data_IF_711236346675
#
_entry.id   IF_711236346675
#
_cell.length_a   1.000
_cell.length_b   1.000
_cell.length_c   1.000
_cell.angle_alpha   90.00
_cell.angle_beta   90.00
_cell.angle_gamma   90.00
#
_symmetry.space_group_name_H-M   'P 1'
#
loop_
_entity.id
_entity.type
_entity.pdbx_description
1 polymer ?
#
# COMPACT_ATOMS: atom_id res chain seq x y z
N UNK A 1 25.38 -14.45 -4.42
CA UNK A 1 24.53 -13.48 -3.01
C UNK A 1 26.18 -12.48 -3.13
N UNK A 2 25.58 -11.34 -2.86
CA UNK A 2 27.02 -10.53 -3.07
C UNK A 2 27.55 -10.70 -1.74
N UNK A 3 28.84 -10.45 -0.98
CA UNK A 3 29.57 -10.07 -0.05
C UNK A 3 28.92 -8.95 0.65
N UNK A 4 28.47 -8.93 1.85
CA UNK A 4 28.52 -8.08 2.99
C UNK A 4 29.44 -7.26 3.39
N UNK A 5 29.83 -5.72 3.20
CA UNK A 5 30.77 -5.42 4.04
C UNK A 5 30.27 -4.73 4.89
N UNK A 6 30.83 -5.10 6.48
CA UNK A 6 30.52 -4.45 7.43
C UNK A 6 31.19 -3.13 7.93
N UNK A 7 32.01 -2.97 6.94
CA UNK A 7 33.09 -1.36 6.84
C UNK A 7 31.99 0.12 6.68
N UNK A 8 30.88 0.36 6.52
CA UNK A 8 29.77 1.03 6.10
C UNK A 8 29.27 1.16 7.51
N UNK A 9 29.08 2.16 8.21
CA UNK A 9 28.14 2.25 9.51
C UNK A 9 26.99 3.10 8.78
N UNK A 10 26.03 2.84 9.27
CA UNK A 10 24.20 2.74 8.20
C UNK A 10 23.55 1.76 8.72
N UNK A 11 22.48 2.19 8.24
CA UNK A 11 21.21 0.97 8.02
C UNK A 11 21.24 0.99 6.38
N UNK A 12 21.63 -0.25 5.78
CA UNK A 12 21.22 -0.69 4.19
C UNK A 12 20.10 -1.38 4.10
N UNK A 13 19.72 -1.23 2.55
CA UNK A 13 18.46 -1.50 2.09
C UNK A 13 18.52 -2.92 2.32
N UNK A 14 17.92 -3.60 3.17
CA UNK A 14 17.34 -5.44 3.31
C UNK A 14 18.43 -6.46 2.60
N UNK A 15 19.15 -7.30 3.60
CA UNK A 15 19.43 -8.24 3.02
C UNK A 15 18.42 -9.30 2.70
N UNK A 16 18.79 -9.90 1.08
CA UNK A 16 17.74 -10.53 0.58
C UNK A 16 18.38 -12.05 0.89
N UNK A 17 17.64 -13.19 1.03
CA UNK A 17 18.43 -14.52 1.32
C UNK A 17 17.33 -15.72 0.31
N UNK A 18 18.13 -15.83 -0.71
CA UNK A 18 16.93 -16.74 -1.15
C UNK A 18 16.59 -18.27 -0.82
N UNK A 19 15.40 -18.66 -0.99
CA UNK A 19 15.15 -19.93 0.27
C UNK A 19 15.70 -21.53 -0.78
N UNK A 20 15.50 -22.58 0.11
CA UNK A 20 16.42 -23.22 -0.98
C UNK A 20 15.63 -23.67 -2.14
N UNK A 21 14.01 -23.83 -1.93
CA UNK A 21 13.35 -23.90 -3.03
C UNK A 21 13.35 -22.69 -4.16
N UNK A 22 14.15 -22.12 -3.89
CA UNK A 22 14.40 -20.95 -4.81
C UNK A 22 13.18 -19.92 -5.40
N UNK A 23 11.78 -20.50 -4.81
CA UNK A 23 10.97 -19.86 -5.17
C UNK A 23 10.61 -18.62 -4.35
N UNK A 24 10.59 -18.40 -3.03
CA UNK A 24 10.71 -17.36 -2.04
C UNK A 24 12.19 -16.60 -1.36
N UNK A 25 12.18 -15.66 -1.18
CA UNK A 25 13.29 -15.21 -0.66
C UNK A 25 13.04 -14.32 0.80
N UNK A 26 13.95 -14.58 1.49
CA UNK A 26 13.33 -14.20 3.07
C UNK A 26 14.44 -12.85 2.92
N UNK A 27 13.66 -11.49 4.01
CA UNK A 27 13.78 -9.93 3.73
C UNK A 27 14.25 -9.48 5.43
N UNK A 28 15.41 -9.38 5.06
CA UNK A 28 16.24 -8.98 6.63
C UNK A 28 16.25 -7.02 6.62
N UNK A 29 16.28 -6.23 7.29
CA UNK A 29 16.80 -5.25 7.46
C UNK A 29 17.82 -5.10 8.15
N UNK A 30 19.27 -4.36 7.70
CA UNK A 30 20.71 -4.62 8.72
C UNK A 30 20.85 -3.04 9.00
N UNK A 31 21.54 -3.39 10.05
CA UNK A 31 22.08 -1.80 10.87
C UNK A 31 23.33 -2.09 11.05
N UNK A 32 24.22 -1.09 11.00
CA UNK A 32 25.59 -1.09 11.30
C UNK A 32 26.17 -0.02 12.36
N UNK A 33 26.50 0.16 13.18
CA UNK A 33 26.82 0.91 14.49
C UNK A 33 27.86 0.90 15.25
N UNK A 34 28.56 1.77 15.28
CA UNK A 34 29.79 1.48 16.14
C UNK A 34 29.17 1.42 18.17
N UNK A 35 30.11 0.55 18.33
CA UNK A 35 30.09 -0.11 19.86
C UNK A 35 30.50 0.77 20.51
N UNK A 36 29.54 1.34 21.70
CA UNK A 36 29.24 2.55 22.76
C UNK A 36 30.22 2.32 23.86
N UNK A 37 31.30 3.33 24.45
CA UNK A 37 31.89 3.29 24.79
C UNK A 37 33.28 2.58 25.18
N UNK A 38 33.36 1.58 25.39
CA UNK A 38 34.88 0.83 26.21
C UNK A 38 34.68 -0.20 24.46
N UNK A 39 33.43 -0.19 24.29
CA UNK A 39 33.31 -0.86 22.30
C UNK A 39 33.76 -0.27 21.30
N UNK A 40 34.07 1.04 21.77
CA UNK A 40 33.82 2.11 20.21
C UNK A 40 35.04 1.55 19.28
N UNK A 41 36.07 1.03 19.73
CA UNK A 41 36.29 0.08 17.84
C UNK A 41 36.13 -0.88 17.64
N UNK A 42 34.88 -1.55 18.16
CA UNK A 42 33.90 -2.81 17.62
C UNK A 42 32.88 -2.22 16.87
N UNK A 43 32.00 -2.64 16.24
CA UNK A 43 31.04 -2.80 15.62
C UNK A 43 30.01 -3.35 15.75
N UNK A 44 28.81 -3.02 16.00
CA UNK A 44 26.94 -4.06 16.43
C UNK A 44 27.02 -3.82 15.16
N UNK A 45 26.29 -5.13 14.84
CA UNK A 45 25.82 -5.70 13.29
C UNK A 45 24.49 -6.24 14.07
N UNK A 46 23.37 -4.92 13.44
CA UNK A 46 21.80 -5.82 13.94
C UNK A 46 21.16 -6.23 12.86
N UNK A 47 20.03 -6.80 12.96
CA UNK A 47 19.60 -7.82 12.10
C UNK A 47 18.25 -8.02 12.48
N UNK A 48 17.13 -7.16 11.81
CA UNK A 48 16.20 -6.33 12.18
C UNK A 48 15.11 -7.52 11.02
N UNK A 49 13.74 -7.45 11.33
CA UNK A 49 12.61 -8.07 9.86
C UNK A 49 12.69 -6.35 9.18
N UNK A 50 12.89 -6.72 7.80
CA UNK A 50 12.59 -5.81 7.04
C UNK A 50 11.52 -4.98 6.86
N UNK A 51 10.47 -6.14 7.22
CA UNK A 51 8.73 -5.42 6.83
C UNK A 51 8.03 -5.45 8.31
N UNK A 52 7.83 -4.88 9.06
CA UNK A 52 6.92 -5.00 10.18
C UNK A 52 5.42 -4.56 10.12
N UNK A 53 4.03 -5.19 9.93
CA UNK A 53 3.21 -5.32 9.98
C UNK A 53 2.39 -4.76 11.09
N UNK A 54 1.67 -3.31 11.47
CA UNK A 54 1.31 -3.12 13.02
C UNK A 54 -0.36 -3.15 12.35
N UNK A 55 -1.41 -3.78 12.91
CA UNK A 55 -2.51 -4.04 13.15
C UNK A 55 -2.80 -2.38 14.43
N UNK A 56 -3.18 -1.30 13.92
CA UNK A 56 -3.88 -0.69 14.54
C UNK A 56 -5.71 -0.78 14.66
N UNK A 57 -6.15 -1.15 13.77
CA UNK A 57 -7.82 -1.47 13.75
C UNK A 57 -7.95 -2.36 15.00
N UNK A 58 -9.72 -2.44 15.57
CA UNK A 58 -9.99 -3.07 16.53
C UNK A 58 -10.50 -4.30 16.03
N UNK A 59 -10.32 -4.68 14.67
CA UNK A 59 -10.55 -6.07 14.30
C UNK A 59 -9.62 -6.47 13.69
N UNK A 60 -9.31 -8.01 13.69
CA UNK A 60 -8.16 -8.73 13.44
C UNK A 60 -8.39 -8.65 11.57
N UNK A 61 -6.98 -8.76 10.78
CA UNK A 61 -7.20 -8.51 9.83
C UNK A 61 -6.45 -9.57 8.92
N UNK A 62 -6.79 -10.24 8.05
CA UNK A 62 -5.60 -10.83 7.28
C UNK A 62 -4.89 -10.47 5.86
N UNK A 63 -4.00 -10.78 5.82
CA UNK A 63 -2.69 -9.50 5.10
C UNK A 63 -2.18 -11.42 3.95
N UNK A 64 -2.34 -10.80 2.81
CA UNK A 64 -1.28 -11.66 1.41
C UNK A 64 -0.59 -11.21 0.66
N UNK A 65 0.04 -11.64 -0.03
CA UNK A 65 0.98 -10.98 -0.79
C UNK A 65 -0.23 -11.34 -2.07
N UNK A 66 -0.21 -9.89 -3.26
CA UNK A 66 -1.19 -10.04 -4.15
C UNK A 66 -0.93 -10.66 -5.45
N UNK A 67 0.32 -11.52 -5.42
CA UNK A 67 0.39 -12.51 -6.54
C UNK A 67 0.36 -14.17 -6.02
N UNK A 68 -0.35 -14.51 -4.53
CA UNK A 68 -0.96 -15.34 -3.59
C UNK A 68 -0.19 -15.89 -2.98
N UNK A 69 -0.39 -15.87 -2.07
CA UNK A 69 0.14 -17.39 -0.76
C UNK A 69 -0.67 -16.99 0.07
N UNK A 70 -0.47 -17.85 1.21
CA UNK A 70 -1.04 -18.29 2.70
C UNK A 70 -1.20 -16.86 3.45
N UNK A 71 -2.57 -16.25 3.79
CA UNK A 71 -2.81 -15.08 4.37
C UNK A 71 -2.02 -15.70 6.07
N UNK A 72 -1.41 -14.20 6.03
CA UNK A 72 -1.21 -14.27 7.65
C UNK A 72 -2.43 -13.29 8.42
N UNK A 73 -3.06 -14.10 9.58
CA UNK A 73 -3.69 -13.23 10.48
C UNK A 73 -3.12 -12.31 11.01
N UNK A 74 -2.97 -11.00 11.32
CA UNK A 74 -2.79 -9.84 12.27
C UNK A 74 -4.05 -9.37 13.00
N UNK A 75 -4.27 -10.21 14.49
CA UNK A 75 -5.07 -9.11 15.52
C UNK A 75 -4.99 -8.12 15.70
N UNK A 76 -5.98 -7.39 16.20
CA UNK A 76 -6.52 -5.91 16.87
C UNK A 76 -4.75 -5.62 17.95
N UNK A 77 -4.38 -4.30 17.32
CA UNK A 77 -2.99 -3.76 18.01
C UNK A 77 -1.64 -5.16 18.39
N UNK A 78 -1.65 -5.66 17.23
CA UNK A 78 -1.06 -7.06 16.86
C UNK A 78 0.42 -6.56 16.08
N UNK A 79 1.99 -6.85 15.96
CA UNK A 79 2.80 -7.04 15.34
C UNK A 79 2.90 -7.85 14.49
N UNK A 80 3.38 -8.00 13.73
CA UNK A 80 3.90 -9.47 12.53
C UNK A 80 5.10 -8.63 12.11
N UNK A 81 6.21 -9.71 11.67
CA UNK A 81 6.84 -9.47 10.61
C UNK A 81 6.89 -10.25 9.47
N UNK A 82 6.67 -9.49 8.42
CA UNK A 82 6.46 -10.37 7.01
C UNK A 82 8.20 -10.61 6.51
N UNK A 83 8.46 -11.54 6.41
CA UNK A 83 9.72 -12.04 6.20
C UNK A 83 10.20 -12.99 4.68
N UNK A 84 8.84 -13.44 4.29
CA UNK A 84 9.40 -14.18 3.39
C UNK A 84 8.42 -14.10 2.09
N UNK A 85 8.73 -13.49 0.77
CA UNK A 85 8.07 -13.00 -0.33
C UNK A 85 8.47 -13.95 -1.51
N UNK A 86 7.99 -14.27 -2.28
CA UNK A 86 7.89 -14.98 -3.53
C UNK A 86 9.08 -14.12 -4.58
N UNK A 87 9.99 -14.60 -4.82
CA UNK A 87 11.29 -14.28 -5.76
C UNK A 87 10.85 -13.31 -6.81
N UNK A 88 9.40 -13.21 -7.38
CA UNK A 88 8.92 -12.48 -8.39
C UNK A 88 7.98 -11.47 -7.17
N UNK A 89 8.23 -10.90 -6.41
CA UNK A 89 7.11 -10.28 -5.72
C UNK A 89 6.68 -8.82 -6.07
N UNK A 90 6.04 -8.16 -6.43
CA UNK A 90 6.49 -6.42 -6.27
C UNK A 90 6.16 -5.78 -5.19
N UNK A 91 6.15 -6.65 -4.16
CA UNK A 91 5.77 -6.34 -2.66
C UNK A 91 4.65 -5.30 -2.46
N UNK A 92 3.48 -6.16 -3.47
CA UNK A 92 2.61 -5.79 -3.08
C UNK A 92 1.63 -6.66 -2.07
N UNK A 93 0.60 -6.30 -1.05
CA UNK A 93 -0.23 -6.97 -0.41
C UNK A 93 -1.60 -6.18 -0.61
N UNK A 94 -2.32 -7.38 -0.14
CA UNK A 94 -3.72 -7.44 -0.12
C UNK A 94 -4.41 -7.16 1.16
N UNK A 95 -5.23 -6.80 2.34
CA UNK A 95 -6.12 -7.00 3.07
C UNK A 95 -7.57 -7.69 2.92
N UNK A 96 -7.84 -8.29 4.11
CA UNK A 96 -9.68 -8.69 4.28
C UNK A 96 -9.39 -8.43 5.81
N UNK A 97 -10.94 -8.02 6.04
CA UNK A 97 -11.19 -8.32 7.26
C UNK A 97 -11.31 -10.12 7.95
N UNK A 98 -11.07 -10.58 8.88
CA UNK A 98 -11.75 -11.74 9.97
C UNK A 98 -12.89 -11.45 9.89
N UNK A 99 -13.72 -12.32 9.12
CA UNK A 99 -15.06 -12.50 9.64
C UNK A 99 -15.99 -11.86 8.47
N UNK A 100 -15.68 -11.45 7.56
CA UNK A 100 -16.64 -10.79 6.25
C UNK A 100 -16.36 -11.70 5.69
N UNK A 101 -17.13 -11.89 4.20
CA UNK A 101 -16.87 -12.95 3.56
C UNK A 101 -15.62 -12.68 2.79
N UNK A 102 -14.22 -12.35 2.95
CA UNK A 102 -13.36 -12.50 2.61
C UNK A 102 -13.15 -11.89 1.39
N UNK A 103 -13.61 -10.89 1.42
CA UNK A 103 -13.22 -9.92 -0.01
C UNK A 103 -12.23 -8.67 0.26
N UNK A 104 -11.24 -9.21 -0.70
CA UNK A 104 -10.20 -8.56 -0.19
C UNK A 104 -9.84 -7.33 -0.71
N UNK A 105 -8.95 -6.34 -0.18
CA UNK A 105 -8.66 -5.49 -0.97
C UNK A 105 -8.12 -5.27 -1.98
N UNK A 106 -8.13 -3.83 -2.89
CA UNK A 106 -7.17 -4.10 -4.09
C UNK A 106 -5.63 -4.01 -3.31
N UNK A 107 -4.79 -4.32 -4.53
CA UNK A 107 -3.22 -3.88 -4.00
C UNK A 107 -2.98 -3.07 -3.68
N UNK A 108 -1.73 -2.70 -2.46
CA UNK A 108 -1.25 -1.56 -2.10
C UNK A 108 0.42 -1.85 -2.03
N UNK A 109 1.06 -0.85 -2.48
CA UNK A 109 2.97 -1.26 -2.04
C UNK A 109 2.96 -1.70 -0.41
N UNK A 110 3.90 -2.10 0.09
CA UNK A 110 4.10 -2.02 0.63
C UNK A 110 6.06 -1.50 1.06
N UNK A 111 6.43 -1.22 0.06
CA UNK A 111 7.92 -0.75 -0.06
C UNK A 111 7.46 0.87 -0.41
N UNK A 112 6.35 1.58 -0.64
CA UNK A 112 6.46 2.98 -0.88
C UNK A 112 5.73 3.90 0.22
N UNK A 113 6.84 4.86 0.42
CA UNK A 113 6.56 5.40 1.96
C UNK A 113 5.68 6.46 1.67
N UNK A 114 4.61 6.40 2.56
CA UNK A 114 3.78 8.04 2.56
C UNK A 114 2.67 6.83 2.73
N UNK A 115 1.39 7.41 2.91
CA UNK A 115 0.13 7.10 3.36
C UNK A 115 -0.55 6.76 2.24
N UNK A 116 -1.39 5.39 2.41
CA UNK A 116 -2.34 4.81 0.94
C UNK A 116 -3.98 4.63 1.52
N UNK A 117 -5.02 5.20 0.90
CA UNK A 117 -6.17 4.46 1.39
C UNK A 117 -6.54 3.22 0.95
N UNK A 118 -7.13 2.09 1.84
CA UNK A 118 -8.02 1.27 1.13
C UNK A 118 -9.45 1.02 1.50
N UNK A 119 -10.39 1.05 0.67
CA UNK A 119 -11.34 0.60 0.67
C UNK A 119 -11.56 -1.13 1.10
N UNK A 120 -12.18 -1.12 2.39
CA UNK A 120 -12.46 -2.81 2.34
C UNK A 120 -14.17 -3.08 2.32
N UNK A 121 -14.91 -3.85 2.11
CA UNK A 121 -15.98 -3.90 1.98
C UNK A 121 -16.50 -4.11 3.62
N UNK A 122 -17.96 -3.94 3.82
CA UNK A 122 -18.09 -4.53 5.12
C UNK A 122 -19.56 -4.39 4.69
N UNK A 123 -20.50 -6.11 5.56
CA UNK A 123 -21.43 -6.52 5.37
C UNK A 123 -22.33 -4.86 6.06
N UNK A 124 -22.34 -4.24 6.99
CA UNK A 124 -23.01 -3.11 7.84
C UNK A 124 -22.29 -1.69 7.01
N UNK A 125 -21.52 -1.52 6.86
CA UNK A 125 -20.98 -0.32 6.50
C UNK A 125 -20.44 -0.36 4.99
N UNK A 126 -21.53 0.24 3.94
CA UNK A 126 -20.67 -0.15 1.98
C UNK A 126 -19.81 0.59 1.90
N UNK A 127 -18.92 1.05 2.50
CA UNK A 127 -17.30 1.64 2.51
C UNK A 127 -16.73 2.40 3.96
N UNK A 128 -16.13 1.05 4.24
CA UNK A 128 -15.07 1.37 5.20
C UNK A 128 -14.11 1.70 4.45
N UNK A 129 -12.92 2.99 5.11
CA UNK A 129 -11.82 3.08 4.55
C UNK A 129 -10.97 3.04 5.27
N UNK A 130 -9.84 2.10 5.54
CA UNK A 130 -8.57 2.06 6.63
C UNK A 130 -7.27 2.73 5.62
N UNK A 131 -6.25 3.63 6.04
CA UNK A 131 -5.25 4.43 6.15
C UNK A 131 -4.37 3.44 6.18
N UNK A 132 -3.54 2.86 5.25
CA UNK A 132 -2.04 2.38 5.61
C UNK A 132 -0.98 3.37 5.83
N UNK A 133 -0.11 3.39 7.15
CA UNK A 133 1.10 4.33 6.58
C UNK A 133 1.70 3.83 6.44
N UNK A 134 2.75 3.66 5.60
CA UNK A 134 4.19 3.15 5.23
C UNK A 134 5.33 3.96 5.65
N UNK A 135 6.30 3.75 6.51
CA UNK A 135 7.29 4.35 7.12
C UNK A 135 8.72 3.80 7.19
N UNK A 136 9.96 4.16 6.99
CA UNK A 136 10.70 3.65 7.28
C UNK A 136 11.86 3.93 8.23
N UNK A 137 12.05 3.41 9.70
CA UNK A 137 13.26 3.61 10.38
C UNK A 137 14.14 2.71 10.77
N UNK A 138 15.31 3.25 10.42
CA UNK A 138 16.69 2.19 10.27
C UNK A 138 15.88 1.33 9.27
N UNK A 139 16.72 0.36 9.85
CA UNK A 139 16.43 -1.16 8.35
C UNK A 139 14.95 -1.71 8.30
N UNK A 140 14.02 -1.17 9.58
CA UNK A 140 12.97 -1.80 9.54
C UNK A 140 11.69 -0.92 8.44
N UNK A 141 10.96 -1.03 7.52
CA UNK A 141 9.81 -0.43 6.88
C UNK A 141 8.71 -0.96 8.21
N UNK A 142 7.77 -0.28 8.57
CA UNK A 142 6.92 -0.57 9.19
C UNK A 142 5.53 -0.17 8.47
N UNK A 143 4.86 -0.71 8.29
CA UNK A 143 3.31 -0.72 7.93
C UNK A 143 1.88 -0.42 8.93
N UNK A 144 1.90 0.83 9.30
CA UNK A 144 0.45 0.57 10.01
C UNK A 144 -0.57 0.66 9.42
N UNK A 145 -1.50 -0.20 9.98
CA UNK A 145 -2.76 -0.37 9.36
C UNK A 145 -3.46 0.37 10.40
N UNK A 146 -4.82 1.76 10.13
CA UNK A 146 -4.46 2.97 10.87
C UNK A 146 -6.49 2.97 10.33
N UNK A 147 -7.46 3.27 11.19
CA UNK A 147 -8.59 3.66 11.28
C UNK A 147 -8.28 4.97 10.48
N UNK A 148 -9.31 5.04 9.23
CA UNK A 148 -9.51 6.51 8.45
C UNK A 148 -10.32 7.72 9.20
N UNK A 149 -11.03 7.20 10.31
CA UNK A 149 -11.50 8.28 11.00
C UNK A 149 -12.80 9.11 10.32
N UNK A 150 -13.00 8.84 9.20
CA UNK A 150 -13.95 9.08 8.35
C UNK A 150 -13.19 10.20 7.09
N UNK A 151 -12.29 10.45 7.22
CA UNK A 151 -11.27 11.00 6.50
C UNK A 151 -10.80 10.52 5.07
N UNK A 152 -11.13 10.96 3.88
CA UNK A 152 -10.99 10.64 2.78
C UNK A 152 -10.32 11.51 2.53
N UNK A 153 -9.14 10.91 1.05
CA UNK A 153 -8.18 11.72 0.66
C UNK A 153 -8.58 12.68 -0.11
N UNK A 154 -9.72 12.91 -0.85
CA UNK A 154 -10.13 13.63 -2.30
C UNK A 154 -11.48 13.79 -1.85
N UNK A 155 -12.20 15.05 -2.20
CA UNK A 155 -13.38 15.44 -1.97
C UNK A 155 -13.59 16.04 -3.70
N UNK A 156 -14.39 15.03 -4.35
CA UNK A 156 -14.79 15.63 -5.95
C UNK A 156 -16.30 16.52 -6.02
N UNK A 157 -16.41 17.56 -6.60
CA UNK A 157 -16.99 18.57 -6.36
C UNK A 157 -17.79 18.85 -7.74
N UNK A 158 -19.11 18.51 -8.05
CA UNK A 158 -19.63 18.61 -9.20
C UNK A 158 -20.23 19.89 -9.25
N UNK A 159 -19.92 21.19 -9.92
CA UNK A 159 -20.68 22.24 -9.73
C UNK A 159 -21.27 22.53 -11.23
N UNK A 160 -21.48 21.94 -11.78
CA UNK A 160 -22.23 22.23 -13.26
C UNK A 160 -23.58 21.90 -13.30
N UNK A 161 -23.82 21.87 -14.27
CA UNK A 161 -25.68 21.40 -14.42
C UNK A 161 -25.56 19.71 -15.10
N UNK A 162 -24.24 19.15 -15.60
CA UNK A 162 -24.38 18.16 -15.97
C UNK A 162 -23.99 16.84 -14.91
N UNK A 163 -24.76 15.79 -15.40
CA UNK A 163 -24.15 14.32 -14.13
C UNK A 163 -22.80 14.19 -15.29
N UNK A 164 -21.93 13.64 -14.46
CA UNK A 164 -20.45 13.28 -14.92
C UNK A 164 -20.31 11.69 -13.91
N UNK A 165 -20.01 10.79 -15.42
CA UNK A 165 -19.62 9.52 -14.80
C UNK A 165 -18.04 9.62 -14.44
N UNK A 166 -17.50 9.19 -13.81
CA UNK A 166 -15.96 8.95 -13.31
C UNK A 166 -15.33 7.77 -13.13
N UNK A 167 -14.24 6.91 -13.70
CA UNK A 167 -13.31 6.06 -13.22
C UNK A 167 -12.03 6.09 -13.08
N UNK A 168 -11.64 5.44 -12.31
CA UNK A 168 -9.89 5.44 -12.23
C UNK A 168 -9.87 4.34 -13.84
N UNK A 169 -8.80 4.94 -13.80
CA UNK A 169 -7.98 3.94 -14.86
C UNK A 169 -6.46 4.22 -15.01
N UNK A 170 -5.37 3.35 -15.46
CA UNK A 170 -4.01 3.40 -15.37
C UNK A 170 -3.62 2.28 -15.92
N UNK A 171 -2.11 2.49 -16.15
CA UNK A 171 -1.73 1.44 -17.03
C UNK A 171 -1.79 -0.42 -16.57
N UNK A 172 -1.42 -0.36 -15.42
CA UNK A 172 -1.55 -1.64 -14.96
C UNK A 172 -2.65 -2.12 -14.10
N UNK A 173 -4.01 -1.36 -14.39
CA UNK A 173 -5.54 -1.47 -14.44
C UNK A 173 -6.08 -2.28 -15.60
N UNK A 174 -5.18 -2.30 -16.98
CA UNK A 174 -5.71 -2.85 -18.22
C UNK A 174 -5.49 -4.48 -17.94
N UNK A 175 -3.95 -4.31 -17.17
CA UNK A 175 -3.41 -6.07 -17.06
C UNK A 175 -3.98 -6.45 -16.03
N UNK A 176 -4.29 -5.79 -14.74
CA UNK A 176 -4.87 -7.12 -13.70
C UNK A 176 -6.38 -6.86 -14.51
N UNK A 177 -7.45 -6.39 -15.25
CA UNK A 177 -9.03 -6.58 -15.56
C UNK A 177 -8.77 -7.49 -16.30
N UNK A 178 -7.31 -8.15 -17.14
CA UNK A 178 -7.62 -9.19 -17.98
C UNK A 178 -8.25 -10.41 -16.85
N UNK A 179 -7.53 -10.76 -15.64
CA UNK A 179 -7.30 -11.72 -14.60
C UNK A 179 -8.27 -12.05 -13.90
N UNK A 180 -9.21 -11.16 -13.94
CA UNK A 180 -10.75 -11.19 -12.78
C UNK A 180 -11.71 -10.36 -13.20
N UNK A 181 -12.72 -10.12 -13.19
CA UNK A 181 -14.19 -10.30 -13.99
C UNK A 181 -14.50 -9.37 -13.45
N UNK A 182 -14.10 -7.75 -13.23
CA UNK A 182 -13.81 -6.68 -12.53
C UNK A 182 -14.03 -5.20 -14.01
N UNK A 183 -15.28 -5.43 -14.51
CA UNK A 183 -15.60 -3.87 -14.74
C UNK A 183 -14.86 -2.69 -14.21
N UNK A 184 -14.65 -1.87 -14.53
CA UNK A 184 -13.90 -0.40 -14.41
C UNK A 184 -15.02 0.02 -12.92
N UNK A 185 -15.12 0.20 -11.39
CA UNK A 185 -16.14 1.02 -10.86
C UNK A 185 -16.21 2.15 -11.65
N UNK A 186 -17.73 2.54 -11.86
CA UNK A 186 -18.16 3.42 -12.09
C UNK A 186 -18.39 4.26 -11.19
N UNK A 187 -18.67 5.67 -10.78
CA UNK A 187 -19.49 6.63 -10.12
C UNK A 187 -20.02 7.72 -10.75
N UNK A 188 -20.96 7.99 -10.34
CA UNK A 188 -22.09 8.78 -10.98
C UNK A 188 -21.94 10.00 -9.86
N UNK A 189 -21.54 10.92 -10.03
CA UNK A 189 -21.42 12.57 -9.49
C UNK A 189 -22.41 13.22 -10.31
N UNK A 190 -23.52 13.43 -9.60
CA UNK A 190 -24.93 14.25 -9.68
C UNK A 190 -24.59 15.61 -10.04
N UNK A 191 -25.05 16.68 -10.66
CA UNK A 191 -25.09 18.16 -10.94
C UNK A 191 -25.25 18.77 -9.75
N UNK A 192 -24.44 19.60 -9.09
CA UNK A 192 -24.32 20.76 -8.16
C UNK A 192 -24.45 19.89 -6.66
N UNK A 193 -23.58 18.52 -6.61
CA UNK A 193 -23.07 17.49 -5.60
C UNK A 193 -21.65 17.27 -5.12
N UNK A 194 -21.39 16.75 -4.25
CA UNK A 194 -19.90 16.29 -4.11
C UNK A 194 -19.90 14.57 -3.47
N UNK A 195 -19.12 14.27 -3.38
CA UNK A 195 -18.37 13.27 -3.33
C UNK A 195 -17.21 12.84 -2.81
N UNK A 196 -17.25 11.83 -1.34
CA UNK A 196 -15.97 11.26 -1.15
C UNK A 196 -15.21 10.38 -1.91
N UNK A 197 -13.64 11.03 -2.75
CA UNK A 197 -13.09 9.16 -3.04
C UNK A 197 -12.05 9.24 -2.38
N UNK A 198 -11.66 7.87 -3.13
CA UNK A 198 -10.19 7.31 -2.50
C UNK A 198 -10.22 6.87 -3.67
N UNK A 199 -8.18 6.03 -4.27
CA UNK A 199 -8.25 5.72 -5.04
C UNK A 199 -8.81 4.08 -5.25
N UNK A 200 -9.58 3.30 -6.16
CA UNK A 200 -10.07 1.65 -5.90
C UNK A 200 -8.79 0.99 -6.21
N UNK A 201 -7.44 1.81 -7.25
CA UNK A 201 -6.77 1.22 -7.07
C UNK A 201 -4.95 1.44 -6.69
N UNK A 202 -4.53 1.48 -5.68
CA UNK A 202 -3.67 2.54 -5.21
C UNK A 202 -2.16 2.32 -5.69
N UNK A 203 -1.94 0.99 -5.75
CA UNK A 203 -0.71 0.22 -6.80
C UNK A 203 -0.71 1.01 -7.43
N UNK A 204 -1.25 1.16 -8.39
CA UNK A 204 -0.93 1.62 -9.90
C UNK A 204 0.12 3.27 -9.86
N UNK A 205 0.91 2.99 -10.66
CA UNK A 205 2.28 3.86 -10.48
C UNK A 205 1.82 5.33 -11.19
N UNK A 206 0.63 5.30 -12.41
CA UNK A 206 -0.06 6.71 -12.87
C UNK A 206 -1.42 6.20 -13.12
N UNK A 207 -1.86 6.91 -11.84
CA UNK A 207 -3.22 7.09 -11.60
C UNK A 207 -3.88 8.41 -12.52
N UNK A 208 -5.03 7.60 -13.23
CA UNK A 208 -5.99 9.01 -14.07
C UNK A 208 -7.35 8.56 -13.48
N UNK A 209 -8.42 10.18 -13.42
CA UNK A 209 -9.74 10.02 -13.78
C UNK A 209 -10.00 10.33 -14.94
N UNK A 210 -10.88 9.01 -15.68
CA UNK A 210 -11.61 9.73 -17.09
C UNK A 210 -13.00 9.54 -16.25
N UNK A 211 -13.37 11.23 -17.31
CA UNK A 211 -14.42 11.97 -16.84
C UNK A 211 -15.17 11.22 -18.34
N UNK A 212 -16.54 11.28 -18.42
CA UNK A 212 -17.70 11.30 -18.99
C UNK A 212 -18.57 11.97 -18.68
N UNK A 213 -19.40 13.00 -20.04
CA UNK A 213 -20.03 14.14 -19.58
C UNK A 213 -21.12 13.91 -21.36
N UNK A 214 -21.88 13.59 -21.25
CA UNK A 214 -23.11 13.47 -22.53
C UNK A 214 -22.48 12.75 -23.26
N UNK A 215 -21.66 11.55 -23.07
CA UNK A 215 -21.44 10.22 -24.03
C UNK A 215 -19.43 11.28 -24.55
N UNK A 216 -19.28 12.51 -24.17
CA UNK A 216 -17.65 12.75 -24.23
C UNK A 216 -16.50 12.57 -23.32
N UNK A 217 -15.66 11.65 -23.43
CA UNK A 217 -14.83 11.53 -22.48
C UNK A 217 -13.52 12.43 -22.51
N UNK A 218 -13.26 12.23 -21.18
CA UNK A 218 -11.81 13.05 -20.72
C UNK A 218 -10.88 12.57 -19.83
N UNK A 219 -9.29 12.28 -19.93
CA UNK A 219 -8.74 11.79 -18.86
C UNK A 219 -8.11 12.90 -17.85
N UNK A 220 -8.30 12.96 -16.90
CA UNK A 220 -7.38 13.94 -16.07
C UNK A 220 -5.91 12.89 -15.28
N UNK A 221 -4.57 13.17 -15.67
CA UNK A 221 -3.87 12.71 -14.95
C UNK A 221 -3.23 13.33 -13.49
N UNK A 222 -3.56 12.30 -12.17
CA UNK A 222 -3.26 12.58 -11.18
C UNK A 222 -1.51 12.48 -11.05
N UNK A 223 -0.93 13.72 -10.95
CA UNK A 223 0.67 13.57 -10.57
C UNK A 223 0.84 13.93 -8.89
N UNK A 224 1.20 13.28 -8.19
CA UNK A 224 1.73 13.57 -6.84
C UNK A 224 2.71 15.42 -6.79
N UNK A 225 3.35 15.28 -7.65
CA UNK A 225 4.21 16.32 -7.70
C UNK A 225 3.61 17.99 -7.92
N UNK A 226 2.20 18.13 -7.88
CA UNK A 226 1.62 18.96 -8.08
C UNK A 226 1.30 20.02 -6.70
N UNK A 227 2.03 19.96 -5.60
CA UNK A 227 2.47 20.38 -4.53
C UNK A 227 3.67 21.44 -4.28
N UNK A 228 4.40 21.91 -5.54
CA UNK A 228 5.40 22.70 -5.63
C UNK A 228 5.02 23.89 -6.96
N UNK A 229 3.92 23.47 -7.24
CA UNK A 229 3.56 25.61 -7.87
C UNK A 229 3.21 26.36 -6.93
N UNK A 230 4.37 26.91 -6.37
CA UNK A 230 3.94 28.37 -5.54
C UNK A 230 3.44 29.09 -6.70
N UNK A 231 2.55 29.80 -6.23
CA UNK A 231 1.76 31.24 -7.81
C UNK A 231 2.83 32.18 -7.86
N UNK A 232 3.10 33.04 -8.61
CA UNK A 232 3.79 33.92 -8.47
C UNK A 232 2.48 35.15 -8.36
#
# INVERSE_FOLDING_TARGET
>A
SKPLSFDVIGSEEGVVIPSSSGDRELHLGLDIQDGLSKFKLSKVVKLAPRYLIHNKLSHAVLIAESMGGDPVRIGADERVPLHWFHVASNKHATLALEGSNLEWTAPFSIDNIGNVYLRMVRDDEPQHLIQVDVQIQGPTIFVRLLPSEGAWPFLLRNETHHTIVFMQTGSSTEAQLSSRDTNPKRYVLKPRSKMKYAWDYPADADKYIRLQINGSERCLLYTSDAADDTPF
#
